data_IF_103213872473
#
_entry.id   IF_103213872473
#
_cell.length_a   1.000
_cell.length_b   1.000
_cell.length_c   1.000
_cell.angle_alpha   90.00
_cell.angle_beta   90.00
_cell.angle_gamma   90.00
#
_symmetry.space_group_name_H-M   'P 1'
#
loop_
_entity.id
_entity.type
_entity.pdbx_description
1 polymer ?
#
# COMPACT_ATOMS: atom_id res chain seq x y z
N UNK A 1 21.82 0.76 1.16
CA UNK A 1 20.56 0.15 0.86
C UNK A 1 20.04 1.28 0.59
N UNK A 2 19.17 1.30 -0.45
CA UNK A 2 17.95 2.90 -0.64
C UNK A 2 16.50 1.97 0.17
N UNK A 3 16.12 2.97 0.26
CA UNK A 3 14.56 2.69 0.28
C UNK A 3 13.63 2.89 -0.66
N UNK A 4 12.36 2.10 -0.27
CA UNK A 4 11.58 2.31 -1.58
C UNK A 4 10.04 2.54 -0.85
N UNK A 5 9.04 2.79 -1.15
CA UNK A 5 7.62 2.87 -1.34
C UNK A 5 6.94 1.94 -2.16
N UNK A 6 6.31 0.78 -1.10
CA UNK A 6 5.27 0.06 -1.57
C UNK A 6 3.83 0.59 -1.67
N UNK A 7 3.01 0.53 -2.45
CA UNK A 7 1.91 1.40 -2.73
C UNK A 7 0.98 0.02 -3.00
N UNK A 8 -0.36 0.29 -1.97
CA UNK A 8 -1.21 -0.55 -2.28
C UNK A 8 -2.04 0.02 -3.06
N UNK A 9 -2.75 -0.32 -4.14
CA UNK A 9 -3.94 0.13 -5.32
C UNK A 9 -4.83 -1.55 -5.09
N UNK A 10 -6.17 -0.87 -5.44
CA UNK A 10 -7.14 -1.87 -5.61
C UNK A 10 -8.50 -0.97 -5.66
N UNK A 11 -9.38 -1.40 -6.72
CA UNK A 11 -10.57 -1.00 -6.61
C UNK A 11 -11.90 -1.58 -5.00
N UNK A 12 -11.85 -0.39 -4.45
CA UNK A 12 -12.00 -0.42 -3.07
C UNK A 12 -14.11 -0.78 -3.16
N UNK A 13 -14.38 -0.42 -3.99
CA UNK A 13 -15.95 -0.41 -4.39
C UNK A 13 -16.06 -1.76 -4.83
N UNK A 14 -15.41 -2.67 -5.37
CA UNK A 14 -15.31 -3.92 -5.51
C UNK A 14 -15.01 -5.07 -4.55
N UNK A 15 -14.23 -4.83 -3.58
CA UNK A 15 -14.14 -5.22 -2.69
C UNK A 15 -15.39 -6.44 -2.09
N UNK A 16 -15.74 -7.02 -1.62
CA UNK A 16 -16.40 -7.75 -1.12
C UNK A 16 -16.99 -7.64 0.68
N UNK A 17 -17.93 -7.19 0.72
CA UNK A 17 -18.40 -6.73 2.20
C UNK A 17 -17.82 -8.19 2.98
N UNK A 18 -17.33 -7.56 4.08
CA UNK A 18 -16.64 -8.75 4.77
C UNK A 18 -16.94 -8.52 6.20
N UNK A 19 -17.38 -9.84 6.75
CA UNK A 19 -17.92 -10.09 8.20
C UNK A 19 -16.71 -9.58 8.86
N UNK A 20 -17.17 -9.53 10.58
CA UNK A 20 -16.07 -9.26 11.65
C UNK A 20 -14.95 -9.86 11.65
N UNK A 21 -15.12 -11.02 11.28
CA UNK A 21 -14.05 -12.29 11.55
C UNK A 21 -13.43 -12.55 10.49
N UNK A 22 -14.00 -12.06 9.12
CA UNK A 22 -13.39 -11.95 8.05
C UNK A 22 -12.46 -11.23 7.71
N UNK A 23 -12.41 -9.88 8.20
CA UNK A 23 -11.90 -8.57 8.65
C UNK A 23 -10.72 -8.92 9.50
N UNK A 24 -10.93 -9.34 10.89
CA UNK A 24 -9.95 -10.12 11.52
C UNK A 24 -8.48 -10.83 11.28
N UNK A 25 -9.36 -11.88 10.06
CA UNK A 25 -8.59 -12.77 9.85
C UNK A 25 -7.46 -12.11 8.20
N UNK A 26 -8.26 -11.42 7.68
CA UNK A 26 -7.72 -10.34 6.42
C UNK A 26 -6.69 -9.51 7.51
N UNK A 27 -6.74 -8.72 8.28
CA UNK A 27 -5.92 -7.90 9.18
C UNK A 27 -4.41 -8.61 9.69
N UNK A 28 -4.64 -9.92 10.14
CA UNK A 28 -3.76 -10.68 10.54
C UNK A 28 -3.10 -10.90 9.22
N UNK A 29 -3.46 -11.60 8.08
CA UNK A 29 -2.82 -11.53 6.79
C UNK A 29 -1.61 -10.14 6.58
N UNK A 30 -2.03 -9.37 7.08
CA UNK A 30 -1.41 -8.50 7.09
C UNK A 30 -0.22 -7.84 8.04
N UNK A 31 -0.37 -7.80 9.02
CA UNK A 31 0.21 -8.25 9.82
C UNK A 31 1.52 -9.39 10.20
N UNK A 32 1.07 -10.25 9.35
CA UNK A 32 2.02 -10.87 9.28
C UNK A 32 2.96 -11.15 8.12
N UNK A 33 2.38 -10.75 6.86
CA UNK A 33 3.12 -10.14 5.82
C UNK A 33 4.28 -9.10 6.44
N UNK A 34 4.09 -8.02 6.98
CA UNK A 34 4.63 -7.25 7.27
C UNK A 34 5.58 -7.22 8.51
N UNK A 35 5.24 -8.74 9.44
CA UNK A 35 6.25 -9.12 10.24
C UNK A 35 7.12 -9.87 9.90
N UNK A 36 6.99 -10.62 8.75
CA UNK A 36 8.09 -11.35 7.56
C UNK A 36 9.32 -10.07 6.74
N UNK A 37 8.67 -9.28 6.79
CA UNK A 37 9.73 -7.70 5.74
C UNK A 37 10.20 -7.73 7.07
N UNK A 38 9.92 -7.37 8.80
CA UNK A 38 10.47 -7.03 9.63
C UNK A 38 11.53 -7.82 9.92
N UNK A 39 11.63 -9.36 9.70
CA UNK A 39 11.66 -10.26 10.32
C UNK A 39 13.13 -10.53 9.40
N UNK A 40 13.36 -10.05 8.49
CA UNK A 40 14.21 -10.21 7.21
C UNK A 40 15.29 -8.21 7.71
N UNK A 41 15.05 -7.58 8.45
CA UNK A 41 15.52 -6.64 8.75
C UNK A 41 15.36 -5.39 7.56
N UNK A 42 14.53 -5.89 6.70
CA UNK A 42 13.71 -5.20 5.96
C UNK A 42 13.01 -4.04 5.90
N UNK A 43 12.40 -3.88 6.98
CA UNK A 43 11.37 -2.90 7.14
C UNK A 43 11.65 -1.57 7.52
N UNK A 44 11.05 -0.45 7.04
CA UNK A 44 11.67 0.68 7.47
C UNK A 44 10.72 1.65 8.24
N UNK A 45 9.08 1.42 7.44
CA UNK A 45 7.86 2.05 8.52
C UNK A 45 7.04 0.76 7.75
N UNK A 46 6.26 0.51 8.75
CA UNK A 46 5.05 -0.36 8.15
C UNK A 46 3.78 0.55 7.63
N UNK A 47 3.70 1.64 7.46
CA UNK A 47 2.94 2.49 6.64
C UNK A 47 1.78 2.38 7.52
N UNK A 48 0.83 2.92 6.68
CA UNK A 48 -0.91 3.23 7.39
C UNK A 48 -1.64 2.75 6.21
N UNK A 49 -2.69 2.52 6.10
CA UNK A 49 -4.08 2.22 5.76
C UNK A 49 -4.68 4.26 5.20
N UNK A 50 -4.86 4.11 4.28
CA UNK A 50 -5.57 5.42 3.68
C UNK A 50 -6.74 5.21 3.49
N UNK A 51 -7.92 6.35 3.78
CA UNK A 51 -9.36 6.34 3.63
C UNK A 51 -9.58 6.25 2.27
N UNK A 52 -10.63 5.72 1.31
CA UNK A 52 -10.95 5.92 -0.20
C UNK A 52 -11.50 7.49 -0.10
N UNK A 53 -11.69 8.52 0.35
CA UNK A 53 -12.06 9.54 0.34
C UNK A 53 -10.76 10.73 0.71
N UNK A 54 -10.66 11.98 -0.08
CA UNK A 54 -9.55 13.05 -0.43
C UNK A 54 -10.05 14.34 -1.01
N UNK A 55 -9.22 15.15 -0.96
CA UNK A 55 -9.08 16.24 -1.59
C UNK A 55 -8.24 16.41 -2.43
N UNK A 56 -8.10 17.28 -3.51
CA UNK A 56 -6.91 17.27 -4.29
C UNK A 56 -6.83 19.18 -4.66
N UNK A 57 -5.63 19.56 -4.04
CA UNK A 57 -5.80 20.86 -4.11
C UNK A 57 -4.85 21.25 -5.66
N UNK A 58 -5.24 22.24 -6.18
CA UNK A 58 -4.80 22.60 -7.66
C UNK A 58 -3.85 23.96 -7.54
N UNK A 59 -2.86 24.06 -8.42
CA UNK A 59 -1.89 25.18 -8.09
C UNK A 59 -2.87 26.80 -8.39
N UNK A 60 -3.92 26.49 -9.10
CA UNK A 60 -4.80 27.66 -8.93
C UNK A 60 -5.89 27.73 -7.92
N UNK A 61 -5.45 26.97 -6.58
CA UNK A 61 -6.19 27.31 -5.34
C UNK A 61 -7.44 26.50 -5.45
N UNK A 62 -7.97 25.99 -6.91
CA UNK A 62 -8.96 25.31 -6.83
C UNK A 62 -9.05 23.66 -6.11
N UNK A 63 -10.04 23.39 -5.29
CA UNK A 63 -9.96 22.32 -4.49
C UNK A 63 -11.03 21.78 -5.23
N UNK A 64 -10.97 20.14 -5.50
CA UNK A 64 -12.20 19.24 -6.10
C UNK A 64 -11.73 17.84 -4.95
N UNK A 65 -13.03 17.16 -4.71
CA UNK A 65 -13.11 16.21 -4.19
C UNK A 65 -11.72 14.46 -5.06
N UNK A 66 -11.68 14.04 -3.98
CA UNK A 66 -10.62 13.42 -4.44
C UNK A 66 -11.34 11.48 -3.69
N UNK A 67 -10.05 11.11 -4.01
CA UNK A 67 -8.56 11.04 -4.39
C UNK A 67 -8.21 11.58 -6.07
N UNK A 68 -7.14 11.50 -6.15
CA UNK A 68 -7.02 11.53 -7.57
C UNK A 68 -6.95 10.73 -8.83
N UNK A 69 -6.76 9.49 -8.41
CA UNK A 69 -6.84 8.28 -9.01
C UNK A 69 -8.43 7.59 -9.51
N UNK A 70 -8.38 7.28 -10.31
CA UNK A 70 -9.77 6.43 -10.42
C UNK A 70 -9.64 5.53 -9.47
N UNK A 71 -11.09 5.09 -9.29
CA UNK A 71 -12.03 4.38 -8.27
C UNK A 71 -10.97 3.24 -8.31
N UNK A 72 -10.72 2.13 -9.32
CA UNK A 72 -9.63 0.79 -9.23
C UNK A 72 -8.32 0.58 -8.98
N UNK A 73 -7.54 2.03 -8.84
CA UNK A 73 -6.70 2.38 -8.88
C UNK A 73 -5.99 2.96 -7.54
N UNK A 74 -7.21 3.02 -6.98
CA UNK A 74 -7.48 4.11 -5.32
C UNK A 74 -5.93 3.32 -4.46
N UNK A 75 -5.79 4.11 -3.93
CA UNK A 75 -4.30 4.27 -3.57
C UNK A 75 -5.23 3.88 -1.84
N UNK A 76 -4.92 2.60 -1.51
CA UNK A 76 -5.20 2.02 0.23
C UNK A 76 -4.41 1.80 1.11
N UNK A 77 -2.76 2.26 0.73
CA UNK A 77 -2.28 2.47 2.13
C UNK A 77 -0.60 1.82 1.39
N UNK A 78 0.36 2.43 1.98
CA UNK A 78 1.20 2.62 2.02
C UNK A 78 2.17 1.30 3.06
N UNK A 79 3.77 1.11 2.71
CA UNK A 79 4.74 0.58 3.67
C UNK A 79 6.08 0.68 2.80
N UNK A 80 7.04 1.24 3.82
CA UNK A 80 7.84 1.64 3.63
C UNK A 80 9.24 0.39 3.64
N UNK A 81 9.89 -0.14 3.12
CA UNK A 81 10.92 -1.16 2.95
C UNK A 81 12.45 -0.23 2.56
N UNK A 82 13.57 -1.32 2.50
CA UNK A 82 14.58 -0.99 2.52
C UNK A 82 15.07 -2.56 1.89
N UNK A 83 16.08 -1.64 0.44
CA UNK A 83 16.66 -3.06 -0.39
C UNK A 83 17.83 -2.55 -1.23
N UNK A 84 18.53 -3.58 -1.49
CA UNK A 84 19.65 -3.33 -2.38
C UNK A 84 19.31 -2.99 -3.69
N UNK A 85 18.04 -3.04 -4.78
CA UNK A 85 17.80 -2.80 -5.41
C UNK A 85 15.98 -2.46 -5.65
N UNK A 86 16.30 -2.15 -6.65
CA UNK A 86 14.25 -1.95 -7.11
C UNK A 86 13.80 -3.97 -7.26
N UNK A 87 14.48 -4.65 -7.56
CA UNK A 87 13.93 -6.24 -7.88
C UNK A 87 14.14 -6.85 -6.33
N UNK A 88 15.50 -6.68 -5.65
CA UNK A 88 14.55 -6.90 -4.24
C UNK A 88 14.01 -6.37 -3.35
N UNK A 89 13.79 -5.00 -3.90
CA UNK A 89 11.96 -4.37 -3.31
C UNK A 89 10.89 -5.40 -3.72
N UNK A 90 10.56 -5.33 -5.05
CA UNK A 90 9.65 -5.96 -5.39
C UNK A 90 9.37 -7.58 -5.09
N UNK A 91 10.20 -8.66 -4.78
CA UNK A 91 10.51 -9.68 -3.97
C UNK A 91 10.21 -9.19 -2.71
N UNK A 92 9.98 -8.21 -1.85
CA UNK A 92 9.32 -8.29 -0.56
C UNK A 92 7.82 -8.19 -0.69
N UNK A 93 7.69 -7.78 -1.72
CA UNK A 93 6.18 -7.49 -2.34
C UNK A 93 5.11 -8.50 -2.66
N UNK A 94 5.88 -10.03 -2.67
CA UNK A 94 4.96 -10.86 -3.10
C UNK A 94 4.94 -11.49 -2.05
N UNK A 95 3.54 -11.98 -1.99
CA UNK A 95 2.55 -12.87 -0.71
C UNK A 95 2.14 -11.51 0.06
N UNK A 96 1.97 -10.24 -0.66
CA UNK A 96 1.45 -9.13 0.03
C UNK A 96 -0.52 -9.67 -0.67
N UNK A 97 -0.88 -9.05 0.84
CA UNK A 97 -2.45 -9.69 0.95
C UNK A 97 -3.55 -8.84 -0.13
N UNK A 98 -2.76 -7.54 -0.28
CA UNK A 98 -3.39 -6.68 -1.56
C UNK A 98 -4.30 -7.50 -2.66
N UNK A 99 -2.72 -8.87 -3.09
CA UNK A 99 -3.57 -10.05 -4.01
C UNK A 99 -4.46 -10.31 -4.06
N UNK A 100 -4.88 -10.62 -2.73
CA UNK A 100 -6.67 -11.49 -2.44
C UNK A 100 -7.26 -10.58 -3.08
N UNK A 101 -7.48 -9.21 -2.85
CA UNK A 101 -8.42 -8.45 -2.83
C UNK A 101 -8.38 -7.61 -4.75
N UNK A 102 -7.81 -8.52 -5.66
CA UNK A 102 -6.85 -8.48 -6.88
C UNK A 102 -6.67 -6.91 -7.11
N UNK A 103 -6.11 -6.86 -6.06
CA UNK A 103 -5.08 -5.50 -6.29
C UNK A 103 -3.35 -5.12 -6.72
N UNK A 104 -3.04 -4.27 -6.41
CA UNK A 104 -1.52 -4.95 -6.84
C UNK A 104 -0.33 -3.56 -6.13
N UNK A 105 0.67 -3.92 -5.99
CA UNK A 105 1.72 -3.06 -5.34
C UNK A 105 2.61 -2.45 -6.70
N UNK A 106 2.72 -1.10 -6.49
CA UNK A 106 3.74 -0.02 -7.27
C UNK A 106 4.65 0.15 -6.33
N UNK A 107 5.67 -0.32 -6.73
CA UNK A 107 7.47 -0.12 -5.71
C UNK A 107 8.17 1.08 -6.67
N UNK A 108 8.37 1.91 -5.61
CA UNK A 108 8.63 3.57 -6.11
C UNK A 108 10.31 3.42 -5.17
N UNK A 109 11.35 3.84 -5.70
CA UNK A 109 12.37 4.18 -5.31
C UNK A 109 12.22 5.49 -4.85
N UNK A 110 12.75 5.86 -3.03
CA UNK A 110 12.90 6.98 -2.55
C UNK A 110 14.10 7.75 -2.90
N UNK A 111 13.90 8.75 -3.37
CA UNK A 111 15.02 9.80 -4.00
C UNK A 111 15.06 10.95 -2.55
N UNK A 112 16.39 10.58 -2.05
CA UNK A 112 16.14 11.22 -0.25
C UNK A 112 16.35 12.94 -1.33
N UNK A 113 16.12 14.05 -0.15
CA UNK A 113 16.43 15.22 -0.56
C UNK A 113 18.07 16.13 0.01
#
# INVERSE_FOLDING_TARGET
MNDFLLIFRADYKAMPKASPEQMQAATQKWIDWVAGIAAQDRLVDRGNRLLPTGKVLRSNNAVSDGPYTEIKESILGYTMVKAGSIEEATKLAHGCPIFLTGGNVEIREINPL
#
